data_IF_723481768810
#
_entry.id   IF_723481768810
#
_cell.length_a   1.000
_cell.length_b   1.000
_cell.length_c   1.000
_cell.angle_alpha   90.00
_cell.angle_beta   90.00
_cell.angle_gamma   90.00
#
_symmetry.space_group_name_H-M   'P 1'
#
loop_
_entity.id
_entity.type
_entity.pdbx_description
1 polymer ?
#
# COMPACT_ATOMS: atom_id res chain seq x y z
N UNK A 1 -4.92 -3.82 -32.09
CA UNK A 1 -4.33 -3.28 -30.91
C UNK A 1 -5.34 -2.72 -29.46
N UNK A 2 -6.19 -2.95 -29.56
CA UNK A 2 -6.80 -2.43 -28.06
C UNK A 2 -7.13 -4.03 -27.29
N UNK A 3 -6.91 -4.97 -27.47
CA UNK A 3 -7.18 -6.37 -26.45
C UNK A 3 -6.47 -6.91 -25.77
N UNK A 4 -4.84 -6.57 -26.13
CA UNK A 4 -3.82 -6.45 -24.72
C UNK A 4 -3.90 -5.98 -23.73
N UNK A 5 -4.38 -4.40 -24.10
CA UNK A 5 -4.33 -3.43 -22.74
C UNK A 5 -5.30 -3.89 -21.67
N UNK A 6 -6.47 -3.94 -22.52
CA UNK A 6 -7.58 -4.06 -21.18
C UNK A 6 -7.21 -5.52 -21.08
N UNK A 7 -7.04 -6.67 -21.53
CA UNK A 7 -6.40 -7.96 -20.38
C UNK A 7 -5.81 -7.45 -19.66
N UNK A 8 -4.50 -6.72 -19.87
CA UNK A 8 -3.53 -6.62 -18.94
C UNK A 8 -4.06 -5.75 -17.81
N UNK A 9 -4.42 -4.66 -17.65
CA UNK A 9 -5.78 -3.89 -16.95
C UNK A 9 -6.30 -4.91 -15.93
N UNK A 10 -7.22 -6.18 -16.64
CA UNK A 10 -8.07 -7.01 -16.07
C UNK A 10 -7.22 -7.63 -15.01
N UNK A 11 -5.97 -8.29 -15.58
CA UNK A 11 -5.43 -9.10 -14.69
C UNK A 11 -4.91 -8.64 -14.15
N UNK A 12 -4.16 -6.77 -14.26
CA UNK A 12 -3.84 -5.92 -12.63
C UNK A 12 -4.72 -5.87 -11.52
N UNK A 13 -6.29 -6.05 -11.98
CA UNK A 13 -7.07 -5.56 -11.10
C UNK A 13 -7.48 -7.15 -10.41
N UNK A 14 -7.25 -7.81 -11.20
CA UNK A 14 -7.61 -9.22 -10.17
C UNK A 14 -6.56 -9.81 -9.68
N UNK A 15 -5.32 -9.52 -9.43
CA UNK A 15 -3.82 -9.69 -8.86
C UNK A 15 -3.92 -8.82 -7.56
N UNK A 16 -4.40 -7.94 -8.04
CA UNK A 16 -5.09 -6.70 -6.72
C UNK A 16 -5.94 -7.44 -5.83
N UNK A 17 -6.96 -8.09 -5.85
CA UNK A 17 -7.99 -8.57 -5.01
C UNK A 17 -7.35 -9.86 -5.31
N UNK A 18 -6.50 -11.05 -5.63
CA UNK A 18 -5.94 -11.65 -4.79
C UNK A 18 -4.85 -11.98 -4.35
N UNK A 19 -4.49 -10.35 -4.21
CA UNK A 19 -3.29 -10.50 -3.29
C UNK A 19 -4.14 -10.30 -1.32
N UNK A 20 -4.40 -11.98 -0.77
CA UNK A 20 -4.34 -11.71 0.41
C UNK A 20 -3.73 -11.98 1.60
N UNK A 21 -1.99 -11.54 0.93
CA UNK A 21 -0.85 -11.17 2.11
C UNK A 21 -0.43 -9.98 1.79
N UNK A 22 0.32 -9.32 2.92
CA UNK A 22 0.85 -8.38 2.74
C UNK A 22 2.06 -8.25 1.78
N UNK A 23 2.44 -9.42 1.24
CA UNK A 23 3.64 -9.68 0.65
C UNK A 23 3.20 -10.00 -1.06
N UNK A 24 1.87 -10.67 -1.44
CA UNK A 24 1.92 -9.85 -2.50
C UNK A 24 1.13 -8.80 -2.84
N UNK A 25 0.89 -7.82 -1.66
CA UNK A 25 0.65 -6.55 -1.93
C UNK A 25 1.65 -6.09 -2.46
N UNK A 26 2.84 -6.08 -1.79
CA UNK A 26 4.01 -5.50 -1.63
C UNK A 26 4.75 -5.95 -3.50
N UNK A 27 4.58 -7.31 -3.52
CA UNK A 27 5.29 -7.28 -5.22
C UNK A 27 4.37 -7.03 -6.09
N UNK A 28 3.30 -6.55 -5.85
CA UNK A 28 1.78 -6.00 -6.71
C UNK A 28 3.11 -4.66 -6.86
N UNK A 29 2.76 -3.82 -5.68
CA UNK A 29 2.82 -2.07 -5.60
C UNK A 29 4.35 -1.92 -6.25
N UNK A 30 5.62 -3.20 -6.27
CA UNK A 30 6.52 -3.34 -7.08
C UNK A 30 6.59 -3.24 -8.64
N UNK A 31 5.82 -4.17 -8.06
CA UNK A 31 5.49 -4.41 -10.03
C UNK A 31 5.02 -3.19 -10.78
N UNK A 32 3.82 -3.17 -10.23
CA UNK A 32 3.42 -1.46 -10.41
C UNK A 32 4.17 -0.34 -10.61
N UNK A 33 5.46 -0.08 -10.00
CA UNK A 33 6.29 1.18 -10.20
C UNK A 33 6.94 0.42 -10.86
N UNK A 34 7.44 -0.56 -11.06
CA UNK A 34 8.51 -1.30 -12.84
C UNK A 34 7.93 -1.00 -13.51
N UNK A 35 6.38 -0.94 -13.97
CA UNK A 35 5.33 -0.75 -14.90
C UNK A 35 5.60 0.91 -14.97
N UNK A 36 5.44 1.45 -14.40
CA UNK A 36 5.04 2.68 -14.30
C UNK A 36 6.31 3.56 -15.08
N UNK A 37 7.86 2.76 -14.34
CA UNK A 37 9.23 3.39 -14.95
C UNK A 37 9.67 2.96 -16.63
N UNK A 38 8.85 1.70 -16.65
CA UNK A 38 9.16 1.20 -17.86
C UNK A 38 8.19 1.86 -18.81
N UNK A 39 7.07 2.17 -18.52
CA UNK A 39 6.50 3.39 -19.48
C UNK A 39 6.59 4.68 -19.62
N UNK A 40 7.60 5.05 -18.63
CA UNK A 40 8.29 6.52 -18.70
C UNK A 40 9.29 6.22 -19.94
N UNK A 41 9.90 5.38 -19.44
CA UNK A 41 11.28 5.70 -20.69
C UNK A 41 10.92 4.88 -21.93
N UNK A 42 9.37 3.63 -22.44
CA UNK A 42 9.17 3.99 -23.03
C UNK A 42 8.19 4.97 -23.65
N UNK A 43 8.04 6.47 -23.41
CA UNK A 43 7.40 7.26 -23.63
C UNK A 43 5.95 7.32 -23.96
N UNK A 44 5.33 6.18 -23.20
CA UNK A 44 3.84 5.71 -23.21
C UNK A 44 3.02 7.06 -23.20
N UNK A 45 3.40 8.18 -22.39
CA UNK A 45 2.65 9.41 -21.98
C UNK A 45 2.09 9.22 -20.46
N UNK A 46 2.40 10.48 -19.68
CA UNK A 46 1.92 10.67 -18.60
C UNK A 46 0.38 9.49 -17.89
N UNK A 47 -0.62 9.98 -18.75
CA UNK A 47 -1.63 8.59 -18.52
C UNK A 47 -1.40 7.75 -18.07
N UNK A 48 -0.72 6.77 -19.11
CA UNK A 48 -0.56 5.48 -18.62
C UNK A 48 0.74 5.11 -17.31
N UNK A 49 1.69 5.91 -17.03
CA UNK A 49 2.74 6.15 -16.31
C UNK A 49 1.58 6.48 -14.43
N UNK A 50 0.97 7.44 -15.07
CA UNK A 50 -0.16 7.87 -13.76
C UNK A 50 -0.80 6.74 -13.48
N UNK A 51 -1.07 5.74 -14.30
CA UNK A 51 -2.33 4.85 -14.36
C UNK A 51 -1.29 3.53 -13.34
N UNK A 52 -0.42 3.75 -13.68
CA UNK A 52 0.66 2.56 -12.85
C UNK A 52 0.79 2.88 -11.69
N UNK A 53 1.15 4.10 -11.71
CA UNK A 53 1.36 4.66 -10.16
C UNK A 53 -0.33 4.55 -9.13
N UNK A 54 -1.11 4.66 -9.65
CA UNK A 54 -2.51 4.88 -9.44
C UNK A 54 -2.34 3.73 -8.75
N UNK A 55 -1.82 2.57 -9.28
CA UNK A 55 -2.19 0.94 -8.87
C UNK A 55 -1.07 0.73 -7.76
N UNK A 56 -0.22 1.08 -7.91
CA UNK A 56 0.82 1.23 -7.08
C UNK A 56 0.34 1.52 -5.25
N UNK A 57 -0.70 2.98 -5.53
CA UNK A 57 -1.01 3.43 -4.73
C UNK A 57 -2.28 2.73 -3.77
N UNK A 58 -2.88 2.30 -4.49
CA UNK A 58 -4.09 1.51 -4.11
C UNK A 58 -3.33 -0.24 -3.89
N UNK A 59 -2.36 -0.79 -3.83
CA UNK A 59 -1.84 -2.11 -3.70
C UNK A 59 -0.94 -1.76 -2.06
N UNK A 60 -0.58 -0.18 -2.28
CA UNK A 60 0.25 0.53 -0.48
C UNK A 60 -1.39 0.77 0.49
N UNK A 61 -2.07 0.85 -0.03
CA UNK A 61 -3.36 1.43 0.83
C UNK A 61 -4.17 -0.17 1.53
N UNK A 62 -4.08 -1.45 0.35
CA UNK A 62 -4.56 -2.24 0.67
C UNK A 62 -3.46 -3.26 1.55
N UNK A 63 -2.38 -3.07 1.58
CA UNK A 63 -1.73 -3.31 1.92
C UNK A 63 -1.24 -2.82 4.06
N UNK A 64 -1.65 -1.42 3.97
CA UNK A 64 -2.38 -0.75 5.01
C UNK A 64 -3.25 -1.30 5.82
N UNK A 65 -4.50 -1.58 5.04
CA UNK A 65 -5.60 -1.99 5.66
C UNK A 65 -5.12 -3.61 6.86
N UNK A 66 -5.05 -4.15 5.51
CA UNK A 66 -4.11 -5.69 6.20
C UNK A 66 -3.42 -5.38 7.71
N UNK A 67 -2.69 -4.61 7.45
CA UNK A 67 -1.44 -4.21 8.63
C UNK A 67 -2.18 -3.78 9.51
N UNK A 68 -2.88 -3.12 9.27
CA UNK A 68 -3.93 -2.94 10.53
C UNK A 68 -5.09 -3.69 10.91
N UNK A 69 -5.80 -4.73 10.42
CA UNK A 69 -5.72 -5.93 10.56
C UNK A 69 -5.39 -6.83 11.81
N UNK A 70 -4.04 -7.02 11.02
CA UNK A 70 -3.18 -8.07 11.92
C UNK A 70 -2.49 -7.17 12.91
N UNK A 71 -3.23 -7.51 14.08
CA UNK A 71 -3.23 -7.14 15.42
C UNK A 71 -1.17 -7.20 15.12
N UNK A 72 -0.30 -6.38 15.64
CA UNK A 72 0.83 -5.92 15.49
C UNK A 72 1.03 -7.02 17.18
N UNK A 73 2.25 -7.66 16.85
CA UNK A 73 2.76 -8.01 17.37
C UNK A 73 3.43 -7.19 18.94
N UNK A 74 2.38 -7.12 20.03
CA UNK A 74 2.82 -6.13 20.56
C UNK A 74 4.51 -6.24 21.20
N UNK A 75 4.81 -5.16 20.93
CA UNK A 75 6.64 -5.09 21.72
C UNK A 75 6.49 -4.85 22.81
N UNK A 76 5.73 -5.83 23.63
CA UNK A 76 5.34 -5.97 24.76
C UNK A 76 6.84 -7.24 25.55
N UNK A 77 7.50 -6.48 26.31
CA UNK A 77 8.59 -7.54 26.81
C UNK A 77 7.64 -8.17 27.55
N UNK A 78 7.56 -9.37 27.34
CA UNK A 78 7.08 -10.63 28.37
C UNK A 78 7.92 -12.31 27.74
N UNK A 79 9.17 -11.99 28.26
CA UNK A 79 10.00 -13.44 28.14
C UNK A 79 9.36 -14.35 29.24
N UNK A 80 8.12 -15.38 28.99
CA UNK A 80 7.64 -16.12 29.72
C UNK A 80 7.52 -16.95 28.21
N UNK A 81 8.40 -18.44 28.03
CA UNK A 81 8.58 -19.32 27.83
C UNK A 81 6.70 -20.11 28.14
N UNK A 82 5.93 -20.24 27.04
CA UNK A 82 4.96 -21.32 27.26
C UNK A 82 4.57 -21.57 25.76
N UNK A 83 4.45 -23.07 25.70
CA UNK A 83 4.91 -24.31 24.71
C UNK A 83 3.81 -23.33 23.59
N UNK A 84 4.34 -23.87 22.49
CA UNK A 84 3.61 -23.39 20.96
C UNK A 84 2.29 -23.29 20.47
N UNK A 85 1.78 -22.76 19.79
CA UNK A 85 0.93 -23.13 18.81
C UNK A 85 1.23 -21.70 17.43
N UNK A 86 0.77 -21.95 16.21
CA UNK A 86 0.92 -21.43 15.11
C UNK A 86 -0.29 -19.60 15.47
N UNK A 87 0.66 -18.60 15.28
CA UNK A 87 0.16 -17.75 15.32
C UNK A 87 1.04 -16.79 15.91
N UNK A 88 2.52 -16.38 15.85
CA UNK A 88 3.10 -15.04 16.15
C UNK A 88 2.76 -14.55 14.76
N UNK A 89 2.06 -13.20 14.45
CA UNK A 89 1.76 -12.36 13.82
C UNK A 89 3.33 -11.83 13.45
N UNK A 90 3.49 -11.94 12.12
CA UNK A 90 5.06 -12.14 11.65
C UNK A 90 5.27 -10.63 11.83
N UNK A 91 6.80 -10.57 11.91
CA UNK A 91 6.89 -9.00 12.29
C UNK A 91 7.25 -8.66 11.22
N UNK A 92 7.37 -6.99 11.17
CA UNK A 92 7.66 -6.51 9.99
C UNK A 92 8.68 -6.56 8.98
N UNK A 93 10.32 -7.11 9.52
CA UNK A 93 11.65 -7.64 9.25
C UNK A 93 11.16 -8.82 8.68
N UNK A 94 10.00 -10.13 8.73
CA UNK A 94 10.02 -11.15 8.39
C UNK A 94 8.70 -10.53 6.73
N UNK A 95 8.49 -9.49 7.37
CA UNK A 95 7.65 -9.51 6.29
C UNK A 95 7.82 -8.38 5.16
N UNK A 96 9.89 -8.25 5.55
CA UNK A 96 10.53 -7.70 4.44
C UNK A 96 10.33 -6.37 4.59
N UNK A 97 9.48 -5.79 5.28
CA UNK A 97 9.12 -4.61 4.83
C UNK A 97 9.74 -3.42 6.56
N UNK A 98 10.13 -2.31 5.91
CA UNK A 98 10.14 -1.22 6.46
C UNK A 98 9.50 -0.53 7.43
N UNK A 99 9.77 -0.01 8.89
CA UNK A 99 8.68 0.67 9.27
C UNK A 99 8.37 1.90 8.83
N UNK A 100 9.10 2.57 7.83
CA UNK A 100 8.47 3.80 7.41
C UNK A 100 7.72 2.73 6.18
N UNK A 101 7.81 2.32 5.26
CA UNK A 101 7.18 1.70 4.79
C UNK A 101 5.45 1.24 5.16
N UNK A 102 5.40 0.60 6.10
CA UNK A 102 4.56 -0.10 6.92
C UNK A 102 3.38 1.32 7.36
N UNK A 103 4.49 2.62 7.92
CA UNK A 103 4.04 3.53 8.45
C UNK A 103 3.32 4.38 7.03
N UNK A 104 3.79 4.44 5.90
CA UNK A 104 3.02 5.23 5.01
C UNK A 104 2.27 4.37 4.27
N UNK A 105 1.72 2.89 4.32
CA UNK A 105 0.60 2.15 3.85
C UNK A 105 -0.66 2.41 5.06
N UNK A 106 0.18 2.16 6.34
CA UNK A 106 -1.08 2.03 7.51
C UNK A 106 -2.06 4.23 7.18
N UNK A 107 -0.83 4.54 7.01
CA UNK A 107 -1.51 5.80 6.66
C UNK A 107 -2.21 6.17 5.82
N UNK A 108 -2.21 5.53 4.58
CA UNK A 108 -2.97 5.70 3.34
C UNK A 108 -4.21 4.75 3.47
N UNK A 109 -4.27 3.83 4.38
CA UNK A 109 -5.55 3.07 4.79
C UNK A 109 -5.98 3.97 5.69
N UNK A 110 -5.48 4.70 6.18
CA UNK A 110 -6.84 5.57 7.29
C UNK A 110 -7.25 7.00 6.48
N UNK A 111 -6.52 7.26 5.51
CA UNK A 111 -6.82 8.06 5.19
C UNK A 111 -8.49 7.92 4.23
N UNK A 112 -9.69 9.31 4.61
CA UNK A 112 -10.67 8.95 3.83
C UNK A 112 -10.39 8.60 2.18
N UNK A 113 -11.55 8.11 1.33
CA UNK A 113 -11.51 7.99 0.17
C UNK A 113 -11.30 9.21 -0.61
N UNK A 114 -12.18 10.00 -0.22
CA UNK A 114 -11.56 11.17 -0.94
C UNK A 114 -9.94 11.81 -1.60
N UNK A 115 -9.65 12.05 0.17
CA UNK A 115 -8.37 12.41 0.01
C UNK A 115 -7.53 11.43 -1.04
N UNK A 116 -7.68 9.99 -0.83
CA UNK A 116 -6.81 9.42 -1.59
C UNK A 116 -7.10 9.66 -3.24
N UNK A 117 -8.33 9.85 -3.27
CA UNK A 117 -8.28 10.08 -4.66
C UNK A 117 -7.87 11.16 -4.85
N UNK A 118 -7.56 12.24 -4.50
CA UNK A 118 -6.78 13.55 -4.68
C UNK A 118 -5.77 13.13 -4.92
N UNK A 119 -4.82 12.29 -4.16
CA UNK A 119 -3.50 11.93 -4.23
C UNK A 119 -3.27 10.89 -5.58
N UNK A 120 -3.96 10.13 -5.89
CA UNK A 120 -4.27 9.09 -7.08
C UNK A 120 -4.11 10.20 -8.10
N UNK A 121 -4.84 11.20 -8.07
CA UNK A 121 -5.06 12.23 -9.42
C UNK A 121 -3.81 13.33 -9.09
N UNK A 122 -2.81 13.11 -8.55
CA UNK A 122 -1.58 13.55 -8.47
C UNK A 122 -2.31 15.62 -7.76
N UNK A 123 -3.36 15.75 -7.13
CA UNK A 123 -3.24 16.83 -6.67
C UNK A 123 -3.45 16.93 -5.13
N UNK A 124 -2.92 16.13 -4.52
CA UNK A 124 -2.38 16.44 -3.42
C UNK A 124 -1.38 16.15 -3.16
N UNK A 125 -0.41 15.65 -2.10
CA UNK A 125 1.11 15.32 -1.84
C UNK A 125 0.70 14.34 -0.51
N UNK A 126 1.27 12.99 0.10
CA UNK A 126 1.07 12.77 0.93
C UNK A 126 1.38 12.86 1.97
N UNK A 127 2.98 14.31 1.97
CA UNK A 127 3.22 14.83 2.88
C UNK A 127 1.97 16.12 3.54
N UNK A 128 1.47 16.50 3.03
CA UNK A 128 0.17 17.41 2.67
C UNK A 128 -0.90 16.59 3.93
N UNK A 129 -1.87 15.21 3.32
CA UNK A 129 -2.50 14.65 3.82
C UNK A 129 -1.92 13.80 5.45
N UNK A 130 -1.00 13.77 5.35
CA UNK A 130 -0.18 13.57 6.63
C UNK A 130 -0.23 14.70 7.95
N UNK A 131 0.04 15.83 7.10
CA UNK A 131 -0.14 17.37 8.10
C UNK A 131 -1.65 17.53 8.46
N UNK A 132 -2.34 17.50 7.66
CA UNK A 132 -3.52 17.56 7.64
C UNK A 132 -4.46 16.84 8.83
N UNK A 133 -3.94 15.40 8.52
CA UNK A 133 -4.22 14.49 9.77
C UNK A 133 -3.97 14.69 10.98
N UNK A 134 -2.50 15.33 11.37
CA UNK A 134 -1.93 15.51 12.32
C UNK A 134 -2.40 16.93 13.02
N UNK A 135 -2.77 17.57 12.59
CA UNK A 135 -3.43 19.16 12.83
C UNK A 135 -5.13 18.29 12.98
N UNK A 136 -5.93 17.63 12.61
CA UNK A 136 -7.25 16.68 13.58
C UNK A 136 -7.06 16.38 14.14
N UNK A 137 -6.19 15.09 14.45
CA UNK A 137 -5.69 14.61 16.17
C UNK A 137 -5.66 15.46 16.89
N UNK A 138 -4.80 17.08 16.76
CA UNK A 138 -4.59 17.78 17.86
C UNK A 138 -5.71 18.77 18.27
N UNK A 139 -6.53 18.57 17.14
CA UNK A 139 -7.74 20.25 17.42
C UNK A 139 -8.89 18.85 18.31
N UNK A 140 -8.95 17.58 18.24
CA UNK A 140 -9.77 16.98 19.16
C UNK A 140 -9.20 16.60 20.42
N UNK A 141 -8.55 16.85 21.18
CA UNK A 141 -7.68 16.83 22.62
C UNK A 141 -7.67 17.88 23.20
#
# INVERSE_FOLDING_TARGET
MKTNSLVIFTKAALMLAEADTIQKAKELKSLALTAAEWAKRKDMGEEAIQHCRSYALEAERKMGQMLRETERANAARDKKKAECPQGIPPTLKELGLSPKESAEAQLLAELPADDFEEIKAGKKTRAKAKKERQQSANELT
#
